data_IF_579492332980
#
_entry.id   IF_579492332980
#
_cell.length_a   1.000
_cell.length_b   1.000
_cell.length_c   1.000
_cell.angle_alpha   90.00
_cell.angle_beta   90.00
_cell.angle_gamma   90.00
#
_symmetry.space_group_name_H-M   'P 1'
#
loop_
_entity.id
_entity.type
_entity.pdbx_description
1 polymer ?
#
# COMPACT_ATOMS: atom_id res chain seq x y z
N UNK A 1 -25.70 14.65 -2.19
CA UNK A 1 -24.78 14.12 -2.96
C UNK A 1 -24.95 13.08 -3.01
N UNK A 2 -24.27 12.56 -4.31
CA UNK A 2 -24.07 11.32 -4.45
C UNK A 2 -22.46 10.68 -3.74
N UNK A 3 -22.21 9.43 -3.19
CA UNK A 3 -20.65 9.13 -2.21
C UNK A 3 -20.29 8.69 -3.97
N UNK A 4 -19.05 9.47 -3.77
CA UNK A 4 -18.09 8.83 -4.35
C UNK A 4 -17.69 7.54 -3.80
N UNK A 5 -16.29 6.75 -4.86
CA UNK A 5 -14.81 5.95 -4.49
C UNK A 5 -14.37 6.46 -2.86
N UNK A 6 -14.28 7.82 -2.67
CA UNK A 6 -13.54 8.23 -1.69
C UNK A 6 -14.40 8.05 -0.33
N UNK A 7 -15.57 8.46 -0.37
CA UNK A 7 -16.35 8.14 0.54
C UNK A 7 -16.30 6.64 1.12
N UNK A 8 -16.90 5.74 0.12
CA UNK A 8 -17.34 4.32 0.99
C UNK A 8 -15.28 4.50 0.85
N UNK A 9 -14.24 4.25 0.76
CA UNK A 9 -12.69 3.78 0.94
C UNK A 9 -12.92 4.75 2.57
N UNK A 10 -13.46 5.58 2.79
CA UNK A 10 -13.81 6.48 4.26
C UNK A 10 -15.01 5.39 4.87
N UNK A 11 -15.83 5.41 4.96
CA UNK A 11 -16.91 4.40 5.53
C UNK A 11 -15.95 3.07 5.46
N UNK A 12 -15.30 2.32 5.19
CA UNK A 12 -14.89 1.03 5.07
C UNK A 12 -13.77 1.16 6.05
N UNK A 13 -13.36 2.47 6.55
CA UNK A 13 -11.71 2.12 7.24
C UNK A 13 -11.99 1.80 8.44
N UNK A 14 -11.74 1.49 9.49
CA UNK A 14 -12.40 0.81 10.36
C UNK A 14 -10.59 0.72 11.22
N UNK A 15 -9.67 1.49 10.86
CA UNK A 15 -8.62 0.63 11.53
C UNK A 15 -8.27 1.71 12.73
N UNK A 16 -8.75 1.11 13.74
CA UNK A 16 -8.01 1.71 15.04
C UNK A 16 -6.82 2.51 15.16
N UNK A 17 -5.64 2.00 14.75
CA UNK A 17 -4.07 3.01 14.44
C UNK A 17 -4.20 4.28 13.69
N UNK A 18 -5.05 3.83 12.53
CA UNK A 18 -5.42 5.28 11.52
C UNK A 18 -5.75 6.56 12.32
N UNK A 19 -6.88 6.33 13.62
CA UNK A 19 -7.73 6.96 14.32
C UNK A 19 -6.78 7.59 15.56
N UNK A 20 -6.49 6.82 15.95
CA UNK A 20 -5.50 6.56 17.38
C UNK A 20 -4.06 7.57 16.52
N UNK A 21 -3.45 7.55 15.82
CA UNK A 21 -2.83 8.68 15.55
C UNK A 21 -2.89 9.70 14.84
N UNK A 22 -4.04 10.19 14.23
CA UNK A 22 -4.49 10.93 13.72
C UNK A 22 -4.79 12.13 14.59
N UNK A 23 -5.89 11.17 15.59
CA UNK A 23 -5.80 12.43 16.57
C UNK A 23 -4.53 12.70 17.85
N UNK A 24 -4.04 11.64 17.83
CA UNK A 24 -2.69 12.02 18.82
C UNK A 24 -1.71 13.41 18.14
N UNK A 25 -1.74 12.91 16.76
CA UNK A 25 -0.91 14.06 15.99
C UNK A 25 -2.07 15.52 15.32
N UNK A 26 -3.03 15.84 16.31
CA UNK A 26 -4.17 16.46 15.38
C UNK A 26 -4.37 16.23 13.81
N UNK A 27 -3.90 15.11 13.60
CA UNK A 27 -4.84 15.40 11.88
C UNK A 27 -5.35 14.28 11.53
N UNK A 28 -6.55 13.89 12.21
CA UNK A 28 -7.63 12.86 12.23
C UNK A 28 -8.18 12.55 11.35
N UNK A 29 -8.23 13.56 9.56
CA UNK A 29 -8.47 13.09 8.35
C UNK A 29 -7.08 12.33 7.82
N UNK A 30 -5.92 12.39 8.54
CA UNK A 30 -4.17 12.06 8.35
C UNK A 30 -4.07 12.51 6.86
N UNK A 31 -4.07 13.33 6.77
CA UNK A 31 -3.47 14.35 5.34
C UNK A 31 -1.89 14.23 5.51
N UNK A 32 -1.57 14.07 4.03
CA UNK A 32 -0.31 13.73 3.78
C UNK A 32 0.32 15.31 3.49
N UNK A 33 1.39 15.25 3.79
CA UNK A 33 2.04 16.50 3.79
C UNK A 33 2.00 16.85 2.03
N UNK A 34 2.23 18.59 1.75
CA UNK A 34 2.73 18.95 0.43
C UNK A 34 3.70 18.44 -0.20
N UNK A 35 5.22 18.17 0.67
CA UNK A 35 6.21 17.33 0.52
C UNK A 35 6.48 15.85 -0.18
N UNK A 36 5.40 15.44 0.88
CA UNK A 36 5.27 13.77 0.60
C UNK A 36 4.79 13.82 -0.67
N UNK A 37 3.28 14.66 -0.76
CA UNK A 37 2.69 14.30 -2.44
C UNK A 37 3.36 15.02 -3.39
N UNK A 38 4.22 16.03 -3.11
CA UNK A 38 4.78 16.78 -4.58
C UNK A 38 6.58 15.20 -4.92
N UNK A 39 6.51 14.63 -3.84
CA UNK A 39 7.57 13.63 -4.17
C UNK A 39 7.04 11.98 -5.10
N UNK A 40 5.81 11.98 -4.49
CA UNK A 40 4.84 10.94 -5.04
C UNK A 40 4.39 10.74 -6.50
N UNK A 41 4.17 12.86 -6.29
CA UNK A 41 3.89 13.25 -7.90
C UNK A 41 5.00 13.35 -9.05
N UNK A 42 6.23 13.47 -8.60
CA UNK A 42 7.68 13.21 -9.60
C UNK A 42 7.90 12.23 -9.52
N UNK A 43 7.58 11.04 -8.63
CA UNK A 43 8.41 9.34 -8.75
C UNK A 43 7.36 8.80 -9.91
N UNK A 44 6.01 9.03 -9.76
CA UNK A 44 5.25 8.47 -10.13
C UNK A 44 4.55 9.31 -11.34
N UNK A 45 5.38 10.49 -11.95
CA UNK A 45 5.37 11.00 -13.32
C UNK A 45 3.66 11.77 -13.09
N UNK A 46 2.97 12.09 -12.35
CA UNK A 46 1.87 12.32 -12.12
C UNK A 46 1.47 13.96 -11.59
N UNK A 47 0.32 14.95 -11.80
CA UNK A 47 -0.40 15.62 -11.11
C UNK A 47 -1.01 15.26 -10.35
N UNK A 48 -0.68 15.39 -8.89
CA UNK A 48 -1.74 15.00 -8.05
C UNK A 48 -2.28 16.26 -7.06
N UNK A 49 -3.43 16.64 -7.38
CA UNK A 49 -3.77 17.94 -6.99
C UNK A 49 -3.76 17.48 -5.06
N UNK A 50 -4.64 18.45 -4.74
CA UNK A 50 -5.26 17.85 -3.37
C UNK A 50 -5.76 16.48 -2.85
N UNK A 51 -4.89 15.65 -2.12
CA UNK A 51 -5.53 14.55 -1.79
C UNK A 51 -6.91 14.37 -1.02
N UNK A 52 -8.02 13.44 -1.71
CA UNK A 52 -8.98 13.37 -1.06
C UNK A 52 -9.03 11.98 -0.12
N UNK A 53 -8.42 11.61 -0.18
CA UNK A 53 -8.51 10.56 1.00
C UNK A 53 -7.03 9.88 0.95
N UNK A 54 -6.59 9.70 2.29
CA UNK A 54 -5.54 8.92 2.81
C UNK A 54 -5.31 8.12 3.72
N UNK A 55 -5.34 6.88 4.19
CA UNK A 55 -5.55 5.88 4.99
C UNK A 55 -4.15 4.72 5.33
N UNK A 56 -3.88 4.35 6.27
CA UNK A 56 -2.84 3.55 6.91
C UNK A 56 -3.44 2.44 7.00
N UNK A 57 -2.41 1.42 6.65
CA UNK A 57 -3.12 0.16 6.97
C UNK A 57 -4.38 -0.90 6.56
N UNK A 58 -4.58 -0.10 5.22
CA UNK A 58 -6.30 -0.31 4.57
C UNK A 58 -6.26 -1.60 3.71
N UNK A 59 -7.31 -2.34 4.39
CA UNK A 59 -7.57 -3.63 4.42
C UNK A 59 -7.83 -3.82 2.69
N UNK A 60 -7.39 -4.94 1.95
CA UNK A 60 -7.12 -4.90 0.45
C UNK A 60 -8.81 -5.39 0.03
N UNK A 61 -9.82 -6.39 0.96
CA UNK A 61 -10.96 -6.54 1.06
C UNK A 61 -11.75 -5.25 1.24
N UNK A 62 -11.56 -4.40 1.97
CA UNK A 62 -12.17 -2.95 1.98
C UNK A 62 -11.87 -2.19 0.66
N UNK A 63 -10.88 -2.97 0.43
CA UNK A 63 -10.47 -1.65 -1.11
C UNK A 63 -11.39 -1.92 -2.27
N UNK A 64 -11.98 -3.65 -2.62
CA UNK A 64 -12.48 -4.03 -3.16
C UNK A 64 -13.63 -3.93 -3.21
N UNK A 65 -14.21 -3.62 -1.81
CA UNK A 65 -15.56 -3.66 -2.08
C UNK A 65 -15.88 -1.93 -1.85
N UNK A 66 -15.16 -1.40 -1.68
CA UNK A 66 -15.81 0.09 -2.16
C UNK A 66 -15.27 0.18 -3.26
N UNK A 67 -14.86 -0.63 -4.52
CA UNK A 67 -14.72 -0.54 -6.04
C UNK A 67 -15.80 -0.78 -6.25
N UNK A 68 -16.42 -1.86 -4.98
CA UNK A 68 -17.74 -2.66 -5.95
C UNK A 68 -18.78 -1.79 -5.90
N UNK A 69 -19.24 -1.17 -4.61
CA UNK A 69 -19.93 0.01 -3.97
C UNK A 69 -19.91 1.04 -5.28
N UNK A 70 -19.14 1.58 -5.33
CA UNK A 70 -19.09 2.57 -6.76
C UNK A 70 -19.25 2.49 -8.00
N UNK A 71 -19.11 0.96 -8.29
CA UNK A 71 -19.52 0.46 -9.39
C UNK A 71 -21.30 0.19 -9.55
N UNK A 72 -21.47 -0.22 -8.48
CA UNK A 72 -22.94 -0.06 -8.23
C UNK A 72 -23.39 1.05 -7.92
N UNK A 73 -23.45 2.43 -7.98
CA UNK A 73 -24.13 3.46 -7.23
C UNK A 73 -24.23 3.24 -6.05
N UNK A 74 -23.74 2.89 -5.44
CA UNK A 74 -23.95 2.04 -3.59
C UNK A 74 -25.01 1.55 -3.50
N UNK A 75 -25.19 0.29 -4.34
CA UNK A 75 -26.27 -0.61 -3.54
C UNK A 75 -25.71 -1.51 -3.01
N UNK A 76 -25.95 -1.81 -1.89
CA UNK A 76 -25.29 -2.93 -1.03
C UNK A 76 -26.24 -4.15 -1.39
N UNK A 77 -25.66 -5.03 -2.08
CA UNK A 77 -26.02 -5.98 -2.74
C UNK A 77 -25.52 -7.56 -2.39
N UNK A 78 -26.15 -8.94 -2.23
CA UNK A 78 -25.09 -9.78 -2.26
C UNK A 78 -24.07 -10.09 -3.53
N UNK A 79 -23.62 -10.21 -3.23
CA UNK A 79 -22.47 -10.72 -4.28
C UNK A 79 -21.42 -11.78 -3.52
N UNK A 80 -21.54 -12.80 -4.91
CA UNK A 80 -20.77 -13.51 -4.99
C UNK A 80 -19.19 -14.16 -4.65
N UNK A 81 -19.06 -14.95 -3.95
CA UNK A 81 -17.41 -14.94 -3.60
C UNK A 81 -16.74 -16.19 -4.28
N UNK A 82 -17.37 -16.90 -5.05
CA UNK A 82 -16.97 -17.83 -6.13
C UNK A 82 -15.43 -17.76 -6.63
N UNK A 83 -15.00 -16.45 -6.99
CA UNK A 83 -13.67 -16.30 -7.67
C UNK A 83 -12.46 -15.93 -5.86
N UNK A 84 -13.48 -16.29 -5.35
CA UNK A 84 -12.42 -15.68 -4.08
C UNK A 84 -11.47 -14.88 -4.16
N UNK A 85 -12.58 -13.61 -4.26
CA UNK A 85 -11.81 -12.41 -3.70
C UNK A 85 -11.83 -11.83 -2.63
N UNK A 86 -12.50 -11.75 -2.34
CA UNK A 86 -12.74 -11.76 -0.88
C UNK A 86 -12.00 -12.68 -0.21
N UNK A 87 -10.90 -12.51 0.97
CA UNK A 87 -10.16 -13.35 1.28
C UNK A 87 -10.72 -13.87 3.04
N UNK A 88 -10.71 -12.39 3.73
CA UNK A 88 -11.42 -12.45 5.03
C UNK A 88 -10.32 -12.64 6.03
N UNK A 89 -9.11 -12.28 5.23
CA UNK A 89 -7.62 -12.05 5.77
C UNK A 89 -6.99 -10.90 5.80
N UNK A 90 -6.47 -10.48 6.90
CA UNK A 90 -5.77 -9.35 7.13
C UNK A 90 -4.38 -9.38 6.01
N UNK A 91 -5.02 -8.96 4.67
CA UNK A 91 -3.91 -8.42 3.86
C UNK A 91 -4.24 -6.88 3.77
N UNK A 92 -3.33 -6.27 4.48
CA UNK A 92 -3.10 -4.41 4.18
C UNK A 92 -2.39 -4.05 3.52
N UNK A 93 -2.64 -2.44 3.17
CA UNK A 93 -1.69 -1.28 2.35
C UNK A 93 -1.22 -1.05 3.43
N UNK A 94 0.36 0.01 3.48
CA UNK A 94 1.10 -0.04 4.48
C UNK A 94 0.37 1.54 4.36
N UNK A 95 -0.06 2.01 3.03
CA UNK A 95 -0.39 3.89 3.16
C UNK A 95 -1.54 3.27 2.00
N UNK A 96 -2.69 3.92 1.49
CA UNK A 96 -3.20 4.11 0.62
C UNK A 96 -3.73 5.49 0.44
N UNK A 97 -3.43 6.10 -0.53
CA UNK A 97 -3.89 7.68 -1.17
C UNK A 97 -4.73 7.50 -2.28
N UNK A 98 -5.76 8.65 -1.88
CA UNK A 98 -6.52 8.83 -3.03
C UNK A 98 -6.89 10.60 -3.25
N UNK A 99 -6.86 10.52 -5.26
CA UNK A 99 -7.17 11.97 -5.84
C UNK A 99 -8.11 11.57 -7.01
N UNK A 100 -8.84 12.65 -6.56
CA UNK A 100 -9.53 12.87 -8.08
C UNK A 100 -9.05 14.13 -9.45
N UNK A 101 -9.16 13.12 -10.29
CA UNK A 101 -9.00 14.94 -11.77
C UNK A 101 -10.28 14.25 -12.49
N UNK A 102 -11.12 15.63 -12.97
CA UNK A 102 -12.54 15.29 -13.06
C UNK A 102 -12.81 13.91 -12.95
N UNK A 103 -13.68 13.29 -13.39
CA UNK A 103 -14.39 11.86 -13.06
C UNK A 103 -13.39 10.70 -13.00
N UNK A 104 -12.32 11.09 -13.08
CA UNK A 104 -11.13 9.94 -12.45
C UNK A 104 -10.45 9.86 -11.40
N UNK A 105 -11.01 8.45 -10.40
CA UNK A 105 -10.13 8.01 -9.82
C UNK A 105 -8.69 7.59 -9.54
N UNK A 106 -8.23 8.24 -8.98
CA UNK A 106 -6.51 7.87 -8.92
C UNK A 106 -6.40 7.22 -7.78
N UNK A 107 -5.20 6.09 -7.54
CA UNK A 107 -5.31 5.19 -6.19
C UNK A 107 -4.21 5.07 -6.34
N UNK A 108 -3.28 5.12 -5.04
CA UNK A 108 -1.39 5.04 -5.11
C UNK A 108 -1.54 4.33 -3.60
N UNK A 109 -0.83 3.12 -3.95
CA UNK A 109 -0.95 2.04 -3.30
C UNK A 109 0.67 1.90 -2.75
N UNK A 110 1.03 2.01 -1.08
CA UNK A 110 2.46 2.23 -1.00
C UNK A 110 2.32 1.35 0.31
N UNK A 111 3.75 0.33 -0.29
CA UNK A 111 3.87 -0.65 0.54
C UNK A 111 5.21 -0.23 1.28
N UNK A 112 5.49 -0.16 2.46
CA UNK A 112 6.44 0.30 3.12
C UNK A 112 7.71 -0.97 4.33
N UNK A 113 8.79 -0.50 4.21
CA UNK A 113 9.86 -1.13 5.05
C UNK A 113 10.90 -0.82 5.18
N UNK A 114 10.80 -0.58 6.90
CA UNK A 114 12.05 0.27 7.19
C UNK A 114 13.40 -0.80 7.46
N UNK A 115 13.38 -1.75 8.26
CA UNK A 115 14.21 -3.05 8.43
C UNK A 115 14.73 -3.91 8.28
N UNK A 116 13.65 -4.31 6.98
CA UNK A 116 14.05 -5.72 6.48
C UNK A 116 13.58 -5.54 4.87
N UNK A 117 13.96 -6.71 4.25
CA UNK A 117 13.47 -6.53 3.03
C UNK A 117 12.22 -6.89 2.57
N UNK A 118 12.20 -6.91 0.99
CA UNK A 118 10.97 -7.71 0.74
C UNK A 118 11.33 -8.81 0.13
N UNK A 119 10.79 -10.00 0.19
CA UNK A 119 11.53 -11.19 -0.59
C UNK A 119 9.65 -11.29 -1.89
N UNK A 120 10.89 -11.96 -2.81
CA UNK A 120 10.06 -12.04 -4.03
C UNK A 120 8.69 -12.86 -3.60
N UNK A 121 8.55 -14.01 -3.03
CA UNK A 121 7.49 -14.69 -2.73
C UNK A 121 6.25 -13.57 -1.70
N UNK A 122 6.74 -12.72 -1.05
CA UNK A 122 5.89 -11.77 -0.69
C UNK A 122 4.86 -10.60 -1.68
N UNK A 123 5.90 -10.16 -2.32
CA UNK A 123 5.75 -9.40 -3.40
C UNK A 123 5.11 -10.14 -4.27
N UNK A 124 5.54 -11.28 -4.73
CA UNK A 124 4.15 -11.68 -5.79
C UNK A 124 3.14 -12.51 -5.66
N UNK A 125 2.66 -12.63 -3.96
CA UNK A 125 1.44 -13.15 -3.55
C UNK A 125 0.78 -11.49 -3.04
N UNK A 126 1.11 -10.29 -3.09
CA UNK A 126 0.96 -8.67 -3.03
C UNK A 126 0.38 -8.56 -4.77
N UNK A 127 1.57 -8.94 -5.50
CA UNK A 127 1.10 -8.00 -7.06
C UNK A 127 -0.11 -9.71 -7.91
N UNK A 128 -0.52 -10.85 -7.35
CA UNK A 128 -1.08 -11.55 -7.60
C UNK A 128 -3.25 -11.31 -6.87
N UNK A 129 -2.50 -10.35 -5.76
CA UNK A 129 -3.94 -9.96 -5.16
C UNK A 129 -3.85 -8.93 -5.55
N UNK A 130 -3.77 -7.58 -6.09
CA UNK A 130 -3.51 -6.53 -7.02
C UNK A 130 -4.08 -6.54 -8.25
N UNK A 131 -3.43 -7.59 -8.96
CA UNK A 131 -4.25 -8.23 -10.20
C UNK A 131 -5.63 -9.26 -10.17
N UNK A 132 -5.93 -9.76 -8.84
CA UNK A 132 -7.50 -10.25 -8.60
C UNK A 132 -8.46 -8.50 -8.76
N UNK A 133 -7.34 -7.93 -7.90
CA UNK A 133 -8.53 -6.48 -7.42
C UNK A 133 -8.85 -5.48 -8.79
N UNK A 134 -7.96 -5.35 -9.56
CA UNK A 134 -7.74 -4.37 -10.56
C UNK A 134 -7.14 -4.73 -12.06
N UNK A 135 -6.81 -5.96 -12.19
CA UNK A 135 -6.52 -6.58 -13.75
C UNK A 135 -4.87 -6.17 -14.00
N UNK A 136 -4.44 -6.81 -14.77
CA UNK A 136 -3.15 -7.11 -14.79
C UNK A 136 -2.53 -5.72 -15.69
N UNK A 137 -4.26 -4.60 -16.71
CA UNK A 137 -3.53 -3.43 -17.07
C UNK A 137 -3.99 -2.30 -16.12
N UNK A 138 -4.70 -2.74 -15.01
CA UNK A 138 -5.16 -2.01 -13.84
C UNK A 138 -6.64 -1.06 -14.36
N UNK A 139 -7.30 -1.53 -15.16
CA UNK A 139 -8.19 -0.99 -15.55
C UNK A 139 -9.91 -1.98 -15.72
N UNK A 140 -9.69 -2.72 -15.03
CA UNK A 140 -10.94 -3.77 -14.60
C UNK A 140 -12.07 -2.67 -13.77
N UNK A 141 -11.73 -1.27 -13.23
CA UNK A 141 -12.83 -0.17 -12.86
C UNK A 141 -12.81 0.72 -13.86
N UNK A 142 -14.26 1.02 -14.18
CA UNK A 142 -14.15 2.16 -15.30
C UNK A 142 -13.83 3.54 -14.67
N UNK A 143 -12.88 4.50 -14.54
CA UNK A 143 -12.20 5.69 -14.36
C UNK A 143 -11.46 5.53 -13.19
N UNK A 144 -11.04 4.00 -12.81
CA UNK A 144 -9.97 4.04 -11.53
C UNK A 144 -8.98 3.41 -12.25
N UNK A 145 -7.82 4.57 -11.86
CA UNK A 145 -6.45 3.86 -12.22
C UNK A 145 -5.49 3.67 -10.79
N UNK A 146 -5.17 3.00 -10.94
CA UNK A 146 -4.19 2.28 -9.76
C UNK A 146 -2.49 2.63 -9.89
N UNK A 147 -1.90 2.69 -8.78
CA UNK A 147 -0.48 3.48 -8.91
C UNK A 147 0.14 2.61 -8.13
N UNK A 148 1.42 2.28 -8.03
CA UNK A 148 2.10 1.12 -7.58
C UNK A 148 3.83 1.96 -6.56
N UNK A 149 3.61 1.80 -5.38
CA UNK A 149 5.21 2.41 -5.41
C UNK A 149 6.10 2.01 -3.87
N UNK A 150 7.00 1.51 -3.61
CA UNK A 150 7.75 0.57 -2.27
C UNK A 150 8.03 1.83 -1.27
N UNK A 151 8.45 1.75 -0.44
CA UNK A 151 9.44 3.08 0.36
C UNK A 151 10.07 2.48 1.35
N UNK A 152 11.37 2.56 0.79
CA UNK A 152 12.29 2.22 1.79
C UNK A 152 13.54 2.32 2.02
N UNK A 153 14.50 2.68 3.22
CA UNK A 153 15.27 3.39 3.51
C UNK A 153 16.48 3.27 2.07
N UNK A 154 16.53 1.66 1.62
CA UNK A 154 17.14 1.33 0.42
C UNK A 154 16.42 1.15 -0.91
N UNK A 155 16.99 0.96 -2.11
CA UNK A 155 16.51 0.84 -2.90
C UNK A 155 16.23 -0.30 -3.01
N UNK A 156 15.15 -0.75 -3.47
CA UNK A 156 14.87 -2.80 -3.43
C UNK A 156 15.93 -3.15 -5.26
N UNK A 157 16.68 -4.07 -4.99
CA UNK A 157 17.83 -4.47 -6.51
C UNK A 157 17.18 -6.03 -6.50
N UNK A 158 16.77 -6.69 -6.13
CA UNK A 158 16.43 -8.58 -6.21
C UNK A 158 14.96 -8.61 -6.66
N UNK A 159 14.38 -7.61 -6.41
CA UNK A 159 12.80 -8.11 -6.57
C UNK A 159 13.04 -8.13 -7.98
N UNK A 160 12.06 -9.29 -8.40
CA UNK A 160 11.59 -9.95 -9.53
C UNK A 160 10.00 -9.37 -10.04
N UNK A 161 10.26 -8.81 -11.25
CA UNK A 161 9.17 -7.99 -11.39
C UNK A 161 8.37 -8.33 -12.49
N UNK A 162 8.80 -9.55 -13.15
CA UNK A 162 8.16 -9.91 -14.65
C UNK A 162 7.00 -10.52 -15.04
N UNK A 163 6.17 -10.77 -13.98
CA UNK A 163 5.34 -11.55 -13.63
C UNK A 163 4.36 -10.18 -12.85
N UNK A 164 4.46 -9.41 -12.47
CA UNK A 164 3.82 -8.16 -11.78
C UNK A 164 3.15 -7.68 -12.93
N UNK A 165 1.37 -7.18 -12.62
CA UNK A 165 0.83 -6.24 -13.36
C UNK A 165 1.54 -4.74 -14.10
N UNK A 166 1.08 -4.93 -14.97
CA UNK A 166 2.07 -3.18 -15.69
C UNK A 166 2.06 -2.21 -15.02
N UNK A 167 0.78 -2.08 -14.75
CA UNK A 167 0.64 -0.53 -14.04
C UNK A 167 1.38 -0.63 -12.52
N UNK A 168 1.98 -1.83 -12.08
CA UNK A 168 2.79 -1.94 -11.15
C UNK A 168 4.14 -1.35 -11.29
N UNK A 169 4.32 -1.07 -12.43
CA UNK A 169 6.21 -1.08 -12.63
C UNK A 169 6.12 -0.07 -13.55
N UNK A 170 7.27 0.66 -13.29
CA UNK A 170 7.55 1.85 -14.16
C UNK A 170 8.55 1.72 -15.76
N UNK A 171 8.17 1.88 -16.66
CA UNK A 171 9.22 1.92 -17.73
C UNK A 171 9.90 3.11 -17.96
N UNK A 172 11.53 2.66 -17.27
CA UNK A 172 12.78 3.91 -17.32
C UNK A 172 13.03 3.40 -18.53
N UNK A 173 13.53 5.00 -19.15
CA UNK A 173 14.53 4.29 -20.44
C UNK A 173 16.28 4.25 -19.98
N UNK A 174 16.68 3.21 -20.79
CA UNK A 174 17.33 2.57 -20.40
C UNK A 174 17.76 1.84 -19.47
N UNK A 175 16.83 1.26 -18.52
CA UNK A 175 16.55 0.60 -17.48
C UNK A 175 15.65 -0.53 -17.20
N UNK A 176 15.77 -1.75 -16.28
CA UNK A 176 14.98 -2.80 -16.14
C UNK A 176 13.94 -2.16 -15.40
N UNK A 177 12.60 -2.90 -16.40
CA UNK A 177 11.25 -1.99 -15.43
C UNK A 177 10.91 -2.70 -13.91
N UNK A 178 10.88 -1.62 -12.87
CA UNK A 178 10.95 -2.08 -12.07
C UNK A 178 9.99 -1.11 -11.39
N UNK A 179 9.35 -1.72 -10.08
CA UNK A 179 8.26 -0.71 -9.20
C UNK A 179 8.65 0.64 -8.85
N UNK A 180 7.81 1.69 -8.73
CA UNK A 180 8.26 3.17 -8.12
C UNK A 180 8.97 3.16 -6.74
N UNK A 181 9.82 4.18 -6.48
CA UNK A 181 10.31 3.91 -5.19
C UNK A 181 10.77 6.02 -4.50
N UNK A 182 10.11 5.61 -2.94
CA UNK A 182 10.60 6.71 -2.46
C UNK A 182 11.19 6.28 -1.38
N UNK A 183 12.25 6.92 -0.82
CA UNK A 183 13.39 6.76 0.44
C UNK A 183 12.41 6.68 1.55
N UNK A 184 12.31 6.22 2.28
CA UNK A 184 12.15 6.72 3.72
C UNK A 184 12.73 6.78 4.68
N UNK A 185 12.66 7.74 4.91
CA UNK A 185 13.57 8.41 6.38
C UNK A 185 13.48 7.57 7.41
N UNK A 186 14.55 6.76 8.03
CA UNK A 186 14.60 5.76 9.12
C UNK A 186 16.09 6.55 9.98
N UNK A 187 16.08 6.69 11.23
CA UNK A 187 16.85 6.93 11.44
C UNK A 187 18.27 5.95 11.99
N UNK A 188 19.28 6.23 12.04
CA UNK A 188 20.21 5.04 12.02
C UNK A 188 20.60 4.60 13.63
N UNK A 189 19.95 4.99 14.76
CA UNK A 189 19.84 4.58 15.99
C UNK A 189 19.41 3.52 16.40
N UNK A 190 18.60 2.97 16.18
CA UNK A 190 17.64 1.76 15.87
C UNK A 190 18.42 0.86 16.42
N UNK A 191 17.92 0.41 17.48
CA UNK A 191 18.14 -1.07 18.26
C UNK A 191 17.05 -1.94 18.12
N UNK A 192 17.44 -3.55 18.04
CA UNK A 192 16.64 -4.13 18.29
C UNK A 192 16.64 -5.71 18.90
N UNK A 193 15.75 -6.31 19.04
CA UNK A 193 15.48 -7.48 20.03
C UNK A 193 15.93 -8.89 19.00
N UNK A 194 16.57 -9.68 19.70
CA UNK A 194 17.06 -10.58 18.74
C UNK A 194 17.02 -12.31 19.40
N UNK A 195 16.71 -13.00 18.82
CA UNK A 195 16.54 -14.50 19.47
C UNK A 195 17.80 -14.63 19.48
N UNK A 196 18.22 -15.47 20.43
CA UNK A 196 20.18 -15.87 20.39
C UNK A 196 20.06 -17.38 21.11
N UNK A 197 21.15 -17.83 21.16
CA UNK A 197 21.39 -18.96 22.13
C UNK A 197 21.77 -18.47 23.36
N UNK A 198 22.48 -19.37 24.22
CA UNK A 198 23.05 -19.49 25.82
C UNK A 198 24.97 -18.29 25.42
N UNK A 199 25.44 -18.44 24.10
CA UNK A 199 26.11 -17.32 23.92
C UNK A 199 26.52 -16.42 22.91
N UNK A 200 24.89 -15.88 22.87
CA UNK A 200 24.56 -15.06 22.21
C UNK A 200 24.32 -15.09 20.50
N UNK A 201 24.51 -16.28 20.17
CA UNK A 201 24.82 -16.04 18.53
C UNK A 201 23.15 -16.70 18.41
N UNK A 202 22.84 -16.60 16.62
CA UNK A 202 21.61 -15.92 16.42
C UNK A 202 20.68 -17.53 16.72
N UNK A 203 19.49 -17.87 17.01
CA UNK A 203 18.68 -19.03 17.11
C UNK A 203 17.07 -18.91 17.17
N UNK A 204 16.75 -19.41 16.30
CA UNK A 204 14.94 -19.47 15.90
C UNK A 204 14.28 -19.61 16.99
N UNK A 205 14.65 -20.92 17.88
CA UNK A 205 14.35 -21.39 19.02
C UNK A 205 13.87 -20.55 19.73
N UNK A 206 14.63 -19.60 20.37
CA UNK A 206 14.09 -18.18 21.18
C UNK A 206 14.46 -18.85 22.61
N UNK A 207 15.15 -19.51 22.84
CA UNK A 207 15.23 -19.71 24.65
C UNK A 207 16.16 -19.10 25.23
N UNK A 208 17.05 -17.57 24.36
CA UNK A 208 17.17 -16.82 24.86
C UNK A 208 17.52 -15.33 24.13
N UNK A 209 17.22 -14.10 24.61
CA UNK A 209 17.19 -12.66 24.14
C UNK A 209 18.34 -12.15 24.19
N UNK A 210 18.58 -11.22 22.68
CA UNK A 210 19.94 -10.28 23.20
C UNK A 210 19.23 -9.19 22.62
N UNK A 211 20.17 -8.12 22.99
CA UNK A 211 19.81 -6.78 22.28
C UNK A 211 21.00 -6.18 21.25
N UNK A 212 20.67 -5.54 19.90
CA UNK A 212 21.86 -5.83 19.03
C UNK A 212 21.29 -4.25 18.33
N UNK A 213 22.39 -3.65 17.49
CA UNK A 213 21.94 -2.61 16.73
C UNK A 213 21.56 -2.98 15.17
N UNK A 214 20.59 -2.23 14.74
CA UNK A 214 19.59 -2.44 13.45
C UNK A 214 20.47 -2.13 12.11
#
# INVERSE_FOLDING_TARGET
MNQGLFDYLRDFNSKERFFLVGQALGNPGFKISREFRNELAAVLHLQIPEVSFCAMDFHLDWLYASLQLNANNGKKEIHSNDAGIIKGQQEDVDLLVGYQVDNTYHIIIVEAKAFTGWTNSQMDSKADRLREIFGDNGNRWQHVFPHFLLMSPKKPVQLQTARWPKWMIQKTQGGQPAPAWIKLQVPSTQIRVSRCDKNGKPNTKGDYWTIIDR
#
